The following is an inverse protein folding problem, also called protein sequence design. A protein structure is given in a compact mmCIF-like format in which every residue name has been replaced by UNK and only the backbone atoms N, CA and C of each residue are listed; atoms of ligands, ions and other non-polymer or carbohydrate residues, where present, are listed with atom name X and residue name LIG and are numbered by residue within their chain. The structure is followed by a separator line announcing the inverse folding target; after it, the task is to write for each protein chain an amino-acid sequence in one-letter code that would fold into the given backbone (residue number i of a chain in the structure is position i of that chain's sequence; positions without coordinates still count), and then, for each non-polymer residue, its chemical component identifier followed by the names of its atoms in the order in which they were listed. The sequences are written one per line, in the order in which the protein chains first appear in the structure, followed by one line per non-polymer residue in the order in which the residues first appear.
data_IF_886690256706
#
_entry.id   IF_886690256706
#
_cell.length_a   1.000
_cell.length_b   1.000
_cell.length_c   1.000
_cell.angle_alpha   90.00
_cell.angle_beta   90.00
_cell.angle_gamma   90.00
#
_symmetry.space_group_name_H-M   'P 1'
#
loop_
_entity.id
_entity.type
_entity.pdbx_description
1 polymer ?
#
# COMPACT_ATOMS: atom_id res chain seq x y z
N UNK A 1 13.01 43.34 8.04
CA UNK A 1 14.32 43.69 6.85
C UNK A 1 13.64 42.99 5.99
N UNK A 2 12.96 43.22 5.42
CA UNK A 2 12.55 42.65 3.79
C UNK A 2 13.21 43.01 3.01
N UNK A 3 14.01 41.88 2.80
CA UNK A 3 15.22 41.62 1.42
C UNK A 3 14.50 41.94 0.69
N UNK A 4 14.53 42.37 -0.35
CA UNK A 4 14.26 42.59 -1.87
C UNK A 4 14.67 41.49 -2.51
N UNK A 5 14.38 40.07 -2.77
CA UNK A 5 14.99 39.05 -3.54
C UNK A 5 15.87 39.58 -4.84
N UNK A 6 16.64 38.94 -5.16
CA UNK A 6 17.37 39.10 -6.29
C UNK A 6 16.86 38.14 -7.28
N UNK A 7 16.82 39.12 -8.36
CA UNK A 7 16.10 38.32 -9.69
C UNK A 7 16.98 38.29 -10.47
N UNK A 8 17.11 37.06 -10.92
CA UNK A 8 18.60 36.63 -11.79
C UNK A 8 17.48 35.56 -13.28
N UNK A 9 18.01 35.82 -14.63
CA UNK A 9 17.82 35.26 -15.46
C UNK A 9 18.56 33.91 -16.04
N UNK A 10 18.19 32.83 -16.04
CA UNK A 10 18.98 31.37 -16.57
C UNK A 10 19.05 31.52 -17.56
N UNK A 11 20.17 31.17 -18.83
CA UNK A 11 19.59 30.59 -19.87
C UNK A 11 20.39 28.84 -19.78
N UNK A 12 19.34 28.43 -20.30
CA UNK A 12 19.71 26.44 -20.20
C UNK A 12 19.38 25.76 -21.52
N UNK A 13 20.75 25.50 -21.99
CA UNK A 13 20.98 24.43 -23.16
C UNK A 13 20.74 22.97 -23.25
N UNK A 14 19.46 22.22 -23.34
CA UNK A 14 20.07 20.97 -23.47
C UNK A 14 20.59 20.53 -24.29
N UNK A 15 21.97 19.75 -24.18
CA UNK A 15 22.58 18.93 -24.59
C UNK A 15 22.41 17.16 -25.79
N UNK A 16 21.39 17.33 -25.05
CA UNK A 16 21.01 15.37 -25.34
C UNK A 16 19.83 15.45 -25.80
N UNK A 17 19.65 14.32 -26.96
CA UNK A 17 18.62 13.91 -27.29
C UNK A 17 17.12 13.52 -26.49
N UNK A 18 17.51 13.55 -25.40
CA UNK A 18 16.23 13.24 -24.62
C UNK A 18 15.58 14.46 -23.81
N UNK A 19 14.45 14.61 -24.13
CA UNK A 19 13.58 15.85 -23.91
C UNK A 19 14.01 16.13 -22.19
N UNK A 20 14.01 17.47 -21.63
CA UNK A 20 14.63 17.86 -20.33
C UNK A 20 13.37 18.75 -19.20
N UNK A 21 12.55 18.24 -18.08
CA UNK A 21 11.12 18.59 -17.64
C UNK A 21 12.15 19.56 -16.48
N UNK A 22 11.97 20.64 -15.90
CA UNK A 22 12.49 21.61 -14.99
C UNK A 22 11.39 21.77 -13.75
N UNK A 23 11.11 21.54 -13.05
CA UNK A 23 10.35 21.76 -11.79
C UNK A 23 11.22 22.49 -10.40
N UNK A 24 10.13 23.08 -9.97
CA UNK A 24 10.58 23.88 -8.36
C UNK A 24 9.74 23.42 -7.76
N UNK A 25 10.68 23.21 -6.50
CA UNK A 25 9.94 22.45 -4.98
C UNK A 25 8.50 23.25 -4.55
N UNK A 26 9.36 24.73 -4.36
CA UNK A 26 8.65 25.70 -3.63
C UNK A 26 7.57 26.53 -4.27
N UNK A 27 7.84 26.50 -5.72
CA UNK A 27 7.06 28.07 -7.11
C UNK A 27 6.25 27.17 -7.86
N UNK A 28 6.11 26.12 -7.78
CA UNK A 28 5.74 24.78 -8.78
C UNK A 28 4.31 24.62 -8.54
N UNK A 29 3.40 25.13 -8.73
CA UNK A 29 1.91 24.84 -8.51
C UNK A 29 1.31 23.41 -9.15
N UNK A 30 1.77 22.66 -9.86
CA UNK A 30 1.93 21.48 -10.20
C UNK A 30 2.42 20.10 -9.76
N UNK A 31 3.79 20.81 -8.94
CA UNK A 31 4.53 19.96 -8.10
C UNK A 31 3.51 20.06 -6.61
N UNK A 32 2.94 21.09 -6.25
CA UNK A 32 2.52 21.54 -4.96
C UNK A 32 1.32 20.32 -4.87
N UNK A 33 0.95 20.82 -5.66
CA UNK A 33 -0.12 19.39 -5.88
C UNK A 33 -0.45 18.45 -5.96
N UNK A 34 0.46 17.87 -6.86
CA UNK A 34 0.99 16.32 -6.64
C UNK A 34 1.49 16.14 -5.30
N UNK A 35 2.57 16.66 -4.84
CA UNK A 35 2.94 16.42 -3.48
C UNK A 35 1.51 16.22 -2.35
N UNK A 36 0.45 17.15 -2.74
CA UNK A 36 -0.45 16.89 -1.08
C UNK A 36 -1.10 15.92 -1.61
N UNK A 37 -1.25 15.27 -2.91
CA UNK A 37 -2.17 14.44 -3.33
C UNK A 37 -1.23 12.66 -2.80
N UNK A 38 -0.31 12.94 -2.98
CA UNK A 38 0.63 12.11 -2.41
C UNK A 38 1.39 11.77 -1.39
N UNK A 39 1.23 12.86 -0.21
CA UNK A 39 1.10 12.73 0.95
C UNK A 39 -0.03 12.40 1.26
N UNK A 40 -1.14 12.46 0.84
CA UNK A 40 -2.62 12.02 1.29
C UNK A 40 -2.99 10.64 1.09
N UNK A 41 -2.72 9.82 -0.43
CA UNK A 41 -2.32 8.71 -0.95
C UNK A 41 -1.77 7.49 -0.26
N UNK A 42 -0.65 8.00 0.34
CA UNK A 42 0.30 7.09 0.49
C UNK A 42 0.33 7.27 1.80
N UNK A 43 0.07 8.27 2.73
CA UNK A 43 -0.20 8.71 3.90
C UNK A 43 1.52 8.31 4.72
N UNK A 44 1.67 7.42 5.38
CA UNK A 44 2.87 7.35 6.66
C UNK A 44 4.17 6.88 5.95
N UNK A 45 3.72 5.55 4.62
CA UNK A 45 4.84 5.40 4.05
C UNK A 45 5.44 6.31 3.24
N UNK A 46 4.51 8.09 3.23
CA UNK A 46 5.39 8.80 2.51
C UNK A 46 6.71 9.35 3.15
N UNK A 47 6.67 9.48 4.24
CA UNK A 47 8.08 9.65 4.94
C UNK A 47 8.75 8.64 4.92
N UNK A 48 9.14 7.27 3.99
CA UNK A 48 9.54 6.42 3.92
C UNK A 48 10.02 6.32 2.47
N UNK A 49 10.98 5.98 2.11
CA UNK A 49 11.67 6.13 0.46
C UNK A 49 10.27 5.06 -0.18
N UNK A 50 9.27 5.80 -0.79
CA UNK A 50 8.49 4.79 -1.67
C UNK A 50 9.28 5.10 -3.22
N UNK A 51 9.03 4.07 -4.17
CA UNK A 51 9.14 3.83 -5.74
C UNK A 51 8.01 3.98 -6.47
N UNK A 52 7.95 5.08 -7.45
CA UNK A 52 6.77 5.20 -8.40
C UNK A 52 7.47 4.65 -9.80
N UNK A 53 6.31 3.92 -10.90
CA UNK A 53 6.71 4.12 -12.46
C UNK A 53 7.24 5.03 -12.51
N UNK A 54 8.30 5.04 -13.87
CA UNK A 54 8.93 5.90 -14.50
C UNK A 54 8.17 6.32 -15.10
N UNK A 55 7.69 8.18 -14.99
CA UNK A 55 6.87 9.21 -15.95
C UNK A 55 7.39 9.50 -17.07
N UNK A 56 6.65 9.60 -18.30
CA UNK A 56 7.03 10.78 -19.45
C UNK A 56 6.95 11.98 -19.08
N UNK A 57 7.79 12.83 -19.76
CA UNK A 57 8.12 14.43 -19.05
C UNK A 57 6.42 15.19 -19.13
N UNK A 58 5.90 15.85 -18.61
CA UNK A 58 4.89 16.18 -18.23
C UNK A 58 3.99 15.54 -17.62
N UNK A 59 4.24 14.27 -17.48
CA UNK A 59 3.56 13.04 -17.24
C UNK A 59 2.74 13.24 -15.87
N UNK A 60 1.54 12.93 -15.43
CA UNK A 60 1.15 13.48 -14.53
C UNK A 60 1.19 12.27 -13.35
N UNK A 61 0.26 11.85 -12.02
CA UNK A 61 -0.02 11.23 -10.97
C UNK A 61 -0.49 9.82 -11.73
N UNK A 62 0.11 8.48 -11.83
CA UNK A 62 -0.47 7.26 -11.47
C UNK A 62 -2.28 7.32 -11.36
N UNK A 63 -3.15 7.03 -12.36
CA UNK A 63 -4.58 6.96 -12.13
C UNK A 63 -4.67 6.94 -11.08
N UNK A 64 -4.15 5.07 -10.87
CA UNK A 64 -3.92 4.76 -9.61
C UNK A 64 -3.99 5.50 -8.28
N UNK A 65 -3.21 6.76 -7.85
CA UNK A 65 -3.44 7.59 -6.91
C UNK A 65 -4.14 8.42 -7.24
N UNK A 66 -4.51 9.03 -7.94
CA UNK A 66 -5.30 10.16 -8.66
C UNK A 66 -7.14 9.25 -7.62
N UNK A 67 -7.30 8.33 -8.60
CA UNK A 67 -8.58 7.72 -7.96
C UNK A 67 -8.70 7.74 -6.33
N UNK A 68 -7.61 7.36 -5.86
CA UNK A 68 -7.76 6.46 -4.71
C UNK A 68 -7.47 7.77 -3.59
N UNK A 69 -7.17 9.03 -4.27
CA UNK A 69 -7.41 10.14 -3.96
C UNK A 69 -8.53 10.77 -3.73
N UNK A 70 -8.91 11.10 -4.82
CA UNK A 70 -10.66 10.93 -5.25
C UNK A 70 -11.61 10.45 -4.11
N UNK A 71 -11.23 9.52 -4.13
CA UNK A 71 -12.08 8.14 -3.39
C UNK A 71 -11.89 8.59 -1.71
N UNK A 72 -10.83 8.84 -1.29
CA UNK A 72 -10.53 9.79 -0.12
C UNK A 72 -11.36 10.88 0.20
N UNK A 73 -11.05 11.46 -0.44
CA UNK A 73 -12.09 13.14 -0.69
C UNK A 73 -13.72 12.62 -0.61
N UNK A 74 -13.97 11.90 -0.94
CA UNK A 74 -15.80 11.89 -1.22
C UNK A 74 -15.62 11.13 0.19
N UNK A 75 -14.96 10.33 0.81
CA UNK A 75 -15.54 9.45 1.62
C UNK A 75 -15.73 10.34 3.03
N UNK A 76 -14.13 11.55 2.87
CA UNK A 76 -13.86 12.42 4.29
C UNK A 76 -15.11 13.58 4.11
N UNK A 77 -15.81 13.37 2.90
CA UNK A 77 -16.86 14.97 2.78
C UNK A 77 -18.15 13.64 3.12
N UNK A 78 -18.37 12.79 3.06
CA UNK A 78 -19.71 11.77 3.57
C UNK A 78 -19.64 11.85 5.20
N UNK A 79 -18.31 11.65 5.87
CA UNK A 79 -17.68 11.55 7.19
C UNK A 79 -17.88 13.07 7.94
N UNK A 80 -17.95 13.99 7.15
CA UNK A 80 -18.29 15.49 7.71
C UNK A 80 -19.78 15.53 7.70
N UNK A 81 -20.33 15.25 6.47
CA UNK A 81 -21.53 15.46 6.71
C UNK A 81 -22.30 14.71 7.70
N UNK A 82 -22.01 13.41 8.11
CA UNK A 82 -22.90 12.54 9.16
C UNK A 82 -22.21 13.07 10.72
N UNK A 83 -20.76 13.35 10.76
CA UNK A 83 -20.65 14.04 12.29
C UNK A 83 -21.72 15.42 12.07
N UNK A 84 -21.48 16.14 11.27
CA UNK A 84 -22.65 17.38 11.40
C UNK A 84 -23.86 17.34 11.47
N UNK A 85 -24.43 16.03 10.77
CA UNK A 85 -26.06 15.68 11.57
C UNK A 85 -25.85 15.49 12.76
N UNK A 86 -24.82 14.26 13.26
CA UNK A 86 -25.28 13.81 14.38
C UNK A 86 -24.06 14.90 15.57
N UNK A 87 -23.79 15.99 15.74
CA UNK A 87 -23.18 17.11 16.52
C UNK A 87 -25.04 17.78 16.46
N UNK A 88 -25.66 18.08 15.11
CA UNK A 88 -26.68 18.79 15.59
C UNK A 88 -27.52 18.01 16.25
N UNK A 89 -27.69 17.03 15.67
CA UNK A 89 -28.44 15.51 16.92
C UNK A 89 -28.48 16.09 18.31
N UNK A 90 -26.94 15.90 18.44
CA UNK A 90 -26.66 15.77 20.03
C UNK A 90 -27.05 17.41 20.59
N UNK A 91 -26.37 18.14 19.58
CA UNK A 91 -27.29 19.54 20.11
C UNK A 91 -28.50 19.99 20.61
N UNK A 92 -29.65 19.38 20.02
CA UNK A 92 -30.93 19.24 19.71
C UNK A 92 -30.98 18.39 21.02
N UNK A 93 -30.94 17.32 21.62
CA UNK A 93 -31.08 16.44 22.41
C UNK A 93 -30.54 16.84 23.88
N UNK A 94 -29.41 17.82 23.71
CA UNK A 94 -28.92 18.40 24.72
C UNK A 94 -30.16 19.65 25.67
N UNK A 95 -30.57 19.40 24.79
CA UNK A 95 -31.67 20.90 25.12
C UNK A 95 -33.19 20.67 26.14
N UNK A 96 -33.49 19.34 26.11
CA UNK A 96 -34.29 18.58 26.33
C UNK A 96 -33.83 17.37 27.43
N UNK A 97 -33.96 17.48 29.03
CA UNK A 97 -33.62 16.09 29.78
C UNK A 97 -34.47 15.00 30.01
N UNK A 98 -34.00 14.05 30.25
CA UNK A 98 -34.24 12.94 31.03
C UNK A 98 -33.65 11.44 30.76
N UNK A 99 -32.86 11.07 31.34
CA UNK A 99 -32.27 9.57 30.76
C UNK A 99 -33.53 8.12 31.21
N UNK A 100 -32.93 7.21 30.15
CA UNK A 100 -32.50 6.25 31.54
C UNK A 100 -31.50 5.59 30.16
N UNK A 101 -30.54 4.83 31.18
CA UNK A 101 -29.50 3.68 31.10
C UNK A 101 -29.79 2.46 29.44
N UNK A 102 -28.73 3.01 28.66
CA UNK A 102 -28.75 1.93 28.17
C UNK A 102 -27.14 1.01 27.57
N UNK A 103 -26.57 -0.26 27.44
CA UNK A 103 -25.36 -0.46 27.70
C UNK A 103 -24.77 0.04 26.47
N UNK A 104 -23.41 0.11 26.34
CA UNK A 104 -22.55 0.20 25.53
C UNK A 104 -22.39 -0.71 24.50
N UNK A 105 -22.55 -0.40 23.36
CA UNK A 105 -22.57 -1.00 22.28
C UNK A 105 -21.18 -0.21 21.71
N UNK A 106 -20.03 -1.34 21.78
CA UNK A 106 -18.40 -0.94 21.45
C UNK A 106 -18.88 -0.23 19.36
N UNK A 107 -19.06 0.98 19.64
CA UNK A 107 -18.69 1.17 18.19
C UNK A 107 -17.26 0.97 17.85
N UNK A 108 -16.67 -0.36 17.39
CA UNK A 108 -15.50 -0.50 16.72
C UNK A 108 -15.54 -0.40 15.51
N UNK A 109 -15.37 1.02 15.01
CA UNK A 109 -15.15 1.55 13.76
C UNK A 109 -14.79 0.36 12.87
N UNK A 110 -15.25 -0.15 12.15
CA UNK A 110 -14.62 -1.04 11.41
C UNK A 110 -13.52 -0.25 10.72
N UNK A 111 -12.02 -0.21 10.86
CA UNK A 111 -11.43 -0.05 9.95
C UNK A 111 -11.00 -0.48 8.67
N UNK A 112 -11.74 0.96 7.15
CA UNK A 112 -12.03 0.19 6.39
C UNK A 112 -11.04 -0.96 5.51
N UNK A 113 -11.40 -2.02 5.86
CA UNK A 113 -10.57 -3.29 5.51
C UNK A 113 -10.32 -2.94 3.63
N UNK A 114 -9.84 -2.24 3.85
CA UNK A 114 -9.27 -1.88 2.42
C UNK A 114 -7.49 -2.09 2.04
N UNK A 115 -7.12 -3.71 2.62
CA UNK A 115 -5.93 -4.36 2.88
C UNK A 115 -5.88 -5.31 1.78
N UNK A 116 -6.47 -5.10 0.48
CA UNK A 116 -7.18 -6.72 -0.21
C UNK A 116 -6.18 -6.06 -2.18
N UNK A 117 -5.93 -4.99 -2.17
CA UNK A 117 -4.55 -4.65 -2.82
C UNK A 117 -3.89 -3.50 -2.37
N UNK A 118 -2.71 -3.43 -2.26
CA UNK A 118 -1.67 -2.59 -1.75
C UNK A 118 -1.85 -1.56 -2.50
N UNK A 119 -1.20 -0.44 -1.12
CA UNK A 119 -1.27 0.89 -1.34
C UNK A 119 -1.26 1.42 -3.00
N UNK A 120 -1.63 2.65 -3.50
CA UNK A 120 -1.97 2.90 -4.70
C UNK A 120 -1.24 3.40 -5.58
N UNK A 121 0.54 3.21 -4.65
CA UNK A 121 1.44 3.11 -5.32
C UNK A 121 2.14 2.06 -6.02
N UNK A 122 1.95 1.08 -5.07
CA UNK A 122 1.88 -0.39 -5.17
C UNK A 122 1.41 -0.88 -6.30
N UNK A 123 0.51 -0.52 -6.76
CA UNK A 123 -0.50 -0.34 -7.71
C UNK A 123 -0.06 -0.45 -9.35
N UNK A 124 0.26 1.24 -9.04
CA UNK A 124 0.76 1.70 -10.40
C UNK A 124 1.75 0.75 -10.78
N UNK A 125 3.12 0.59 -9.78
CA UNK A 125 4.32 -0.25 -10.23
C UNK A 125 3.82 -1.51 -10.31
N UNK A 126 3.53 -2.19 -9.82
CA UNK A 126 2.64 -3.73 -10.26
C UNK A 126 2.28 -3.35 -12.17
N UNK A 127 1.08 -2.42 -12.24
CA UNK A 127 0.56 -2.21 -13.62
C UNK A 127 1.73 -2.17 -14.60
N UNK A 128 2.63 -0.87 -13.81
CA UNK A 128 3.69 -0.81 -14.83
C UNK A 128 4.85 -1.78 -15.26
N UNK A 129 4.84 -2.99 -14.42
CA UNK A 129 5.75 -3.77 -14.50
C UNK A 129 4.57 -5.50 -15.21
N UNK A 130 3.59 -5.14 -15.54
CA UNK A 130 2.44 -6.47 -16.03
C UNK A 130 2.15 -7.21 -15.24
N UNK A 131 2.20 -7.02 -13.96
CA UNK A 131 1.85 -7.93 -12.89
C UNK A 131 0.70 -8.08 -12.50
N UNK A 132 -0.32 -8.75 -13.00
CA UNK A 132 -1.81 -8.60 -12.87
C UNK A 132 -2.19 -8.76 -11.40
N UNK A 133 -3.01 -7.63 -10.82
CA UNK A 133 -3.61 -8.42 -9.85
C UNK A 133 -4.50 -9.41 -8.94
N UNK A 134 -5.00 -9.65 -10.42
CA UNK A 134 -6.06 -10.69 -10.32
C UNK A 134 -5.38 -12.22 -10.56
N UNK A 135 -3.78 -12.31 -10.27
CA UNK A 135 -3.44 -13.64 -10.78
C UNK A 135 -3.92 -14.71 -9.16
N UNK A 136 -3.59 -15.80 -9.02
CA UNK A 136 -3.58 -16.67 -8.02
C UNK A 136 -2.10 -17.13 -7.70
N UNK A 137 -1.44 -15.70 -7.99
CA UNK A 137 -0.31 -15.40 -7.05
C UNK A 137 -0.12 -14.78 -5.92
N UNK A 138 -1.57 -13.89 -5.56
CA UNK A 138 -1.65 -13.54 -4.54
C UNK A 138 -1.85 -14.09 -3.26
N UNK A 139 -2.14 -15.42 -3.20
CA UNK A 139 -2.23 -16.52 -2.58
C UNK A 139 -0.61 -17.02 -2.37
N UNK A 140 -0.17 -17.02 -3.13
CA UNK A 140 0.88 -17.36 -3.12
C UNK A 140 2.22 -16.21 -2.86
N UNK A 141 1.74 -15.00 -2.59
CA UNK A 141 2.41 -13.96 -2.32
C UNK A 141 1.86 -13.18 -0.76
N UNK A 142 1.04 -14.07 -0.55
CA UNK A 142 0.51 -13.87 1.14
C UNK A 142 1.27 -15.07 1.83
N UNK A 143 1.88 -15.58 1.42
CA UNK A 143 2.71 -16.71 1.87
C UNK A 143 3.82 -16.00 2.18
N UNK A 144 4.37 -15.02 2.86
CA UNK A 144 5.54 -14.41 3.19
C UNK A 144 7.01 -16.02 4.15
N UNK A 145 6.55 -16.76 3.33
CA UNK A 145 7.02 -17.74 4.25
C UNK A 145 8.70 -18.50 3.41
N UNK A 146 9.65 -18.98 4.47
CA UNK A 146 10.78 -18.91 3.80
C UNK A 146 10.79 -21.01 3.27
N UNK A 147 10.97 -20.90 2.43
CA UNK A 147 11.33 -22.44 1.79
C UNK A 147 12.76 -22.70 1.71
N UNK A 148 12.46 -23.83 2.81
CA UNK A 148 14.02 -24.73 3.24
C UNK A 148 14.24 -25.97 2.19
N UNK A 149 15.44 -25.98 1.11
CA UNK A 149 15.48 -27.31 0.25
C UNK A 149 16.47 -27.53 0.94
N UNK A 150 16.45 -29.27 1.59
CA UNK A 150 17.66 -30.05 1.61
C UNK A 150 17.94 -30.65 0.91
N UNK A 151 19.51 -30.46 -0.16
CA UNK A 151 19.67 -31.77 -0.73
C UNK A 151 20.99 -32.53 -0.82
N UNK A 152 21.25 -33.25 -1.44
CA UNK A 152 22.18 -34.24 -1.11
C UNK A 152 22.61 -35.83 -0.88
N UNK A 153 23.37 -36.37 -1.24
CA UNK A 153 23.80 -37.70 -1.16
C UNK A 153 22.65 -39.12 -0.36
N UNK A 154 22.15 -40.15 -0.85
CA UNK A 154 21.52 -40.74 -0.12
C UNK A 154 22.02 -41.37 1.28
N UNK A 155 21.33 -41.19 2.41
CA UNK A 155 22.23 -41.27 3.78
C UNK A 155 22.78 -39.98 3.88
N UNK A 156 22.57 -39.13 3.71
CA UNK A 156 23.51 -38.02 4.13
C UNK A 156 22.94 -37.53 5.55
N UNK A 157 21.88 -38.06 5.99
CA UNK A 157 21.12 -37.58 7.23
C UNK A 157 19.47 -36.38 6.97
N UNK A 158 19.56 -36.09 5.38
CA UNK A 158 18.68 -35.21 4.95
C UNK A 158 17.11 -34.97 6.12
N UNK A 159 16.88 -36.20 6.28
CA UNK A 159 15.49 -36.12 6.71
C UNK A 159 15.53 -36.27 8.43
N UNK A 160 16.47 -36.36 8.98
CA UNK A 160 17.02 -35.99 10.57
C UNK A 160 17.16 -34.29 10.62
N UNK A 161 18.06 -34.00 9.60
CA UNK A 161 18.20 -32.35 9.91
C UNK A 161 16.76 -31.53 9.30
N UNK A 162 15.87 -31.91 8.52
CA UNK A 162 14.74 -31.52 7.87
C UNK A 162 13.61 -31.56 9.57
N UNK A 163 13.79 -32.61 10.07
CA UNK A 163 12.61 -32.77 11.11
C UNK A 163 13.17 -31.97 12.27
N UNK A 164 14.40 -31.88 12.52
CA UNK A 164 14.60 -30.69 13.06
C UNK A 164 14.63 -29.38 13.18
N UNK A 165 14.78 -29.15 11.80
CA UNK A 165 14.53 -27.61 11.59
C UNK A 165 13.01 -27.37 11.83
N UNK A 166 11.88 -28.37 11.26
CA UNK A 166 10.45 -28.07 11.44
C UNK A 166 10.60 -28.16 12.70
N UNK A 167 11.21 -28.92 13.34
CA UNK A 167 10.64 -28.74 14.86
C UNK A 167 10.95 -27.57 15.73
N UNK A 168 12.23 -26.73 15.67
CA UNK A 168 12.44 -25.83 15.77
C UNK A 168 12.10 -24.42 14.98
N UNK A 169 11.24 -24.25 13.93
CA UNK A 169 10.39 -23.59 13.44
C UNK A 169 8.70 -23.19 13.21
N UNK A 170 8.58 -24.63 13.68
CA UNK A 170 7.14 -24.87 13.96
C UNK A 170 6.47 -25.07 12.24
N UNK A 171 7.65 -25.95 11.42
CA UNK A 171 6.98 -26.03 9.84
C UNK A 171 6.71 -26.88 9.63
N UNK A 172 5.95 -26.71 8.77
CA UNK A 172 5.46 -28.30 7.35
C UNK A 172 6.74 -28.68 7.11
N UNK A 173 6.88 -30.23 6.63
CA UNK A 173 7.89 -31.19 6.33
C UNK A 173 6.93 -31.96 5.00
N UNK A 174 7.70 -31.87 4.06
CA UNK A 174 7.69 -32.38 2.72
C UNK A 174 8.44 -33.61 2.25
N UNK A 175 8.29 -34.49 1.77
CA UNK A 175 9.53 -35.23 1.09
C UNK A 175 8.77 -35.74 0.21
N UNK A 176 9.52 -35.88 -0.92
CA UNK A 176 9.29 -36.42 -2.47
C UNK A 176 8.65 -37.63 -2.51
N UNK A 177 9.69 -38.39 -1.45
CA UNK A 177 9.76 -39.90 -1.45
C UNK A 177 8.80 -40.37 -1.05
N UNK A 178 7.49 -39.30 -0.26
CA UNK A 178 6.39 -39.82 0.82
C UNK A 178 5.27 -39.25 -0.53
N UNK A 179 5.26 -38.21 -1.46
CA UNK A 179 4.29 -38.06 -2.07
C UNK A 179 4.47 -38.52 -3.36
N UNK A 180 5.29 -39.19 -3.68
CA UNK A 180 5.37 -40.09 -4.80
C UNK A 180 4.86 -41.82 -4.19
N UNK A 181 5.61 -41.97 -2.49
CA UNK A 181 4.77 -43.19 -2.18
C UNK A 181 3.43 -43.54 -2.30
N UNK A 182 2.93 -42.03 -1.94
CA UNK A 182 0.82 -42.10 -2.07
C UNK A 182 0.37 -42.10 -3.36
N UNK A 183 1.32 -41.38 -3.86
CA UNK A 183 1.00 -41.57 -5.65
C UNK A 183 0.24 -42.69 -6.42
N UNK A 184 1.66 -43.82 -6.06
CA UNK A 184 1.46 -45.22 -6.57
C UNK A 184 0.62 -45.78 -6.05
N UNK A 185 0.34 -45.70 -4.16
CA UNK A 185 -0.50 -46.64 -3.45
C UNK A 185 -2.22 -46.38 -3.81
N UNK A 186 -2.24 -45.10 -4.73
CA UNK A 186 -3.40 -44.47 -4.90
C UNK A 186 -3.80 -44.64 -6.09
N UNK A 187 -3.24 -45.65 -7.28
CA UNK A 187 -3.47 -46.18 -8.61
C UNK A 187 -2.97 -47.79 -8.40
#
# INVERSE_FOLDING_TARGET
VDSDGVEATVVVKNPCNLPIEFYSLDFDEQYLEEEKILRMAVGSEYQKTFLMPQRAMGGTLPPEVLEDYEAQKRLKAQQAELKAMAEAEAEAEAMGKAAPEYPRAVTSCPEPVVEVIGNPVSRAVMRHLGIDPSSERLEAQQSRGIVVIIHGPPRAGKTKVAAGLCRYYDAAYLSIDTVVKEAIASD
#
